data_IF_509267292588
#
_entry.id   IF_509267292588
#
_cell.length_a   1.000
_cell.length_b   1.000
_cell.length_c   1.000
_cell.angle_alpha   90.00
_cell.angle_beta   90.00
_cell.angle_gamma   90.00
#
_symmetry.space_group_name_H-M   'P 1'
#
loop_
_entity.id
_entity.type
_entity.pdbx_description
1 polymer ?
#
# COMPACT_ATOMS: atom_id res chain seq x y z
N UNK A 1 9.23 10.81 23.17
CA UNK A 1 10.53 10.34 22.96
C UNK A 1 10.78 11.00 21.30
N UNK A 2 12.05 11.10 21.32
CA UNK A 2 12.12 11.49 19.12
C UNK A 2 11.93 10.26 18.55
N UNK A 3 11.01 10.53 18.05
CA UNK A 3 10.41 9.21 16.64
C UNK A 3 11.10 9.95 15.75
N UNK A 4 12.09 9.50 15.09
CA UNK A 4 12.95 10.63 14.35
C UNK A 4 12.47 9.22 12.92
N UNK A 5 11.71 8.62 12.91
CA UNK A 5 11.45 8.27 11.32
C UNK A 5 10.24 7.67 11.38
N UNK A 6 10.00 9.02 10.66
CA UNK A 6 8.59 9.04 9.48
C UNK A 6 8.25 7.68 8.57
N UNK A 7 6.76 6.46 9.00
CA UNK A 7 6.77 5.98 7.94
C UNK A 7 5.85 5.83 7.26
N UNK A 8 5.79 6.58 5.71
CA UNK A 8 4.94 6.80 4.93
C UNK A 8 4.12 5.64 4.46
N UNK A 9 2.97 5.38 5.23
CA UNK A 9 1.91 5.13 4.91
C UNK A 9 1.10 5.18 3.35
N UNK A 10 1.78 4.70 1.98
CA UNK A 10 0.38 4.71 0.83
C UNK A 10 -1.19 4.98 1.56
N UNK A 11 -1.68 5.71 1.63
CA UNK A 11 -3.47 5.39 2.00
C UNK A 11 -4.41 5.62 0.59
N UNK A 12 -5.34 5.09 0.68
CA UNK A 12 -6.38 5.41 -0.65
C UNK A 12 -7.13 7.01 -0.46
N UNK A 13 -7.74 7.18 -1.32
CA UNK A 13 -8.29 8.21 -1.50
C UNK A 13 -9.70 8.37 -0.89
N UNK A 14 -10.67 9.21 -0.56
CA UNK A 14 -11.38 9.41 0.07
C UNK A 14 -12.97 8.44 -0.76
N UNK A 15 -12.72 8.73 -2.16
CA UNK A 15 -13.77 7.59 -2.85
C UNK A 15 -13.36 5.92 -3.44
N UNK A 16 -12.29 6.33 -3.03
CA UNK A 16 -11.77 4.66 -3.20
C UNK A 16 -11.96 3.95 -1.66
N UNK A 17 -11.48 4.70 -0.43
CA UNK A 17 -11.61 4.33 0.70
C UNK A 17 -13.01 3.82 0.87
N UNK A 18 -14.28 5.13 0.64
CA UNK A 18 -15.89 4.50 0.56
C UNK A 18 -16.18 3.70 0.18
N UNK A 19 -15.44 3.12 -1.80
CA UNK A 19 -16.07 2.45 -2.07
C UNK A 19 -15.80 1.19 -1.81
N UNK A 20 -14.72 1.19 -0.76
CA UNK A 20 -14.26 -0.50 -0.62
C UNK A 20 -14.96 -0.65 0.88
N UNK A 21 -15.35 0.55 1.81
CA UNK A 21 -16.36 0.32 3.28
C UNK A 21 -17.56 -0.05 2.48
N UNK A 22 -18.18 0.86 1.52
CA UNK A 22 -20.06 0.00 1.13
C UNK A 22 -19.58 -1.21 0.70
N UNK A 23 -18.74 -1.52 -0.20
CA UNK A 23 -18.46 -3.28 -0.23
C UNK A 23 -18.49 -3.59 0.50
N UNK A 24 -17.63 -3.39 1.98
CA UNK A 24 -17.58 -4.92 3.09
C UNK A 24 -18.83 -4.38 3.80
N UNK A 25 -19.55 -2.81 4.08
CA UNK A 25 -21.12 -3.19 4.79
C UNK A 25 -22.28 -3.64 3.81
N UNK A 26 -21.95 -3.31 2.49
CA UNK A 26 -23.03 -4.05 1.88
C UNK A 26 -24.20 -2.94 1.81
N UNK A 27 -25.66 -2.98 1.62
CA UNK A 27 -26.51 -2.31 0.61
C UNK A 27 -27.17 -1.34 2.32
N UNK A 28 -27.11 -1.48 3.44
CA UNK A 28 -27.46 -0.72 4.36
C UNK A 28 -26.79 1.05 4.74
N UNK A 29 -25.38 1.37 4.00
CA UNK A 29 -24.73 2.30 3.40
C UNK A 29 -26.03 3.33 2.71
N UNK A 30 -27.21 2.60 1.85
CA UNK A 30 -27.77 3.20 1.07
C UNK A 30 -29.40 3.75 1.92
N UNK A 31 -29.18 3.49 3.43
CA UNK A 31 -30.28 3.89 4.30
C UNK A 31 -30.31 5.52 4.32
N UNK A 32 -31.05 6.29 3.85
CA UNK A 32 -31.14 7.57 4.19
C UNK A 32 -30.90 7.85 5.53
N UNK A 33 -30.82 7.71 6.40
CA UNK A 33 -30.12 7.95 7.94
C UNK A 33 -29.03 7.27 8.03
N UNK A 34 -28.32 6.56 7.63
CA UNK A 34 -27.38 5.72 7.58
C UNK A 34 -26.08 6.31 7.08
N UNK A 35 -26.60 6.66 5.92
CA UNK A 35 -25.63 7.03 4.91
C UNK A 35 -24.66 7.97 5.03
N UNK A 36 -25.21 8.99 6.49
CA UNK A 36 -23.89 10.37 6.76
C UNK A 36 -22.89 9.62 7.74
N UNK A 37 -23.94 8.91 8.64
CA UNK A 37 -22.73 8.09 9.98
C UNK A 37 -21.88 7.22 8.56
N UNK A 38 -22.03 6.61 8.34
CA UNK A 38 -21.28 5.46 7.07
C UNK A 38 -20.16 6.08 6.36
N UNK A 39 -20.21 7.27 5.66
CA UNK A 39 -19.43 7.64 5.23
C UNK A 39 -18.18 8.97 6.43
N UNK A 40 -18.93 9.19 7.42
CA UNK A 40 -18.21 9.58 8.64
C UNK A 40 -17.17 8.58 9.18
N UNK A 41 -17.79 7.02 9.55
CA UNK A 41 -17.17 5.89 9.94
C UNK A 41 -15.72 5.73 8.77
N UNK A 42 -16.46 5.90 7.38
CA UNK A 42 -15.09 5.43 6.76
C UNK A 42 -14.00 6.69 6.76
N UNK A 43 -14.44 7.38 6.76
CA UNK A 43 -13.66 8.76 6.67
C UNK A 43 -12.42 8.35 8.24
N UNK A 44 -12.78 8.20 9.08
CA UNK A 44 -12.23 8.47 10.07
C UNK A 44 -10.91 6.90 10.16
N UNK A 45 -10.97 6.09 9.25
CA UNK A 45 -10.49 4.88 8.82
C UNK A 45 -8.69 5.23 8.18
N UNK A 46 -9.36 6.72 7.50
CA UNK A 46 -8.17 7.23 7.12
C UNK A 46 -7.17 6.89 5.81
N UNK A 47 -8.02 6.31 5.31
CA UNK A 47 -7.52 5.47 3.98
C UNK A 47 -6.51 4.34 4.02
N UNK A 48 -6.66 3.58 5.10
CA UNK A 48 -6.06 2.66 6.17
C UNK A 48 -6.59 1.30 5.30
N UNK A 49 -6.12 0.71 4.19
CA UNK A 49 -7.53 -0.13 3.77
C UNK A 49 -7.56 -1.25 4.89
N UNK A 50 -6.57 -1.43 5.78
CA UNK A 50 -6.71 -2.89 6.95
C UNK A 50 -8.22 -2.32 7.90
N UNK A 51 -8.24 -1.17 8.12
CA UNK A 51 -8.68 -0.07 9.19
C UNK A 51 -10.10 0.14 8.64
N UNK A 52 -10.37 0.20 7.28
CA UNK A 52 -11.71 0.39 6.00
C UNK A 52 -12.21 -1.23 5.93
N UNK A 53 -11.89 -2.31 5.82
CA UNK A 53 -12.12 -3.25 5.92
C UNK A 53 -12.35 -3.99 6.71
N UNK A 54 -12.31 -3.89 7.92
CA UNK A 54 -12.45 -4.22 9.52
C UNK A 54 -13.70 -3.41 10.32
N UNK A 55 -13.75 -2.19 10.04
CA UNK A 55 -14.97 -1.26 10.33
C UNK A 55 -15.36 -1.79 9.49
N UNK A 56 -15.71 -1.86 8.14
CA UNK A 56 -17.19 -1.96 7.08
C UNK A 56 -17.67 -3.26 7.53
N UNK A 57 -16.74 -4.48 7.73
CA UNK A 57 -17.17 -6.00 7.54
C UNK A 57 -18.10 -5.94 9.08
N UNK A 58 -17.55 -4.89 10.27
CA UNK A 58 -18.03 -5.09 11.62
C UNK A 58 -19.24 -4.71 11.63
N UNK A 59 -20.16 -3.57 10.79
CA UNK A 59 -21.21 -2.63 10.61
C UNK A 59 -21.80 -3.37 9.82
N UNK A 60 -21.42 -4.30 9.39
CA UNK A 60 -22.49 -5.38 8.50
C UNK A 60 -24.00 -5.37 8.90
N UNK A 61 -25.17 -5.28 8.57
CA UNK A 61 -26.05 -5.93 9.10
C UNK A 61 -26.96 -4.78 10.11
N UNK A 62 -25.93 -3.48 10.31
CA UNK A 62 -26.39 -2.88 11.46
C UNK A 62 -27.45 -1.63 10.55
N UNK A 63 -28.88 -2.21 11.13
CA UNK A 63 -29.55 -1.20 10.51
C UNK A 63 -30.30 0.26 11.68
N UNK A 64 -29.74 -0.34 12.48
CA UNK A 64 -30.34 0.97 13.88
C UNK A 64 -29.18 2.01 13.99
N UNK A 65 -29.74 3.03 13.60
CA UNK A 65 -28.76 5.02 13.92
C UNK A 65 -28.04 4.63 14.77
N UNK A 66 -28.42 4.27 16.18
CA UNK A 66 -27.44 4.28 17.21
C UNK A 66 -26.49 3.22 17.41
N UNK A 67 -26.17 2.58 16.56
CA UNK A 67 -25.57 1.54 16.97
C UNK A 67 -24.38 1.74 15.84
N UNK A 68 -24.63 3.00 14.84
CA UNK A 68 -23.79 3.64 14.32
C UNK A 68 -23.01 5.31 15.26
N UNK A 69 -24.04 5.59 15.55
CA UNK A 69 -23.79 6.99 16.45
C UNK A 69 -22.44 6.24 17.33
N UNK A 70 -22.86 5.62 18.40
CA UNK A 70 -22.12 4.10 19.07
C UNK A 70 -20.61 4.42 18.65
N UNK A 71 -20.46 3.93 17.50
CA UNK A 71 -19.64 3.04 17.12
C UNK A 71 -18.44 3.99 16.25
N UNK A 72 -19.06 4.99 16.05
CA UNK A 72 -18.34 6.27 15.91
C UNK A 72 -17.88 6.81 16.71
N UNK A 73 -18.79 7.54 17.72
CA UNK A 73 -18.27 8.03 19.04
C UNK A 73 -16.87 7.00 19.46
N UNK A 74 -17.17 5.68 19.49
CA UNK A 74 -15.72 5.05 20.20
C UNK A 74 -14.89 4.98 19.14
N UNK A 75 -14.79 4.92 17.72
CA UNK A 75 -13.55 4.69 16.93
C UNK A 75 -12.87 6.24 17.06
N UNK A 76 -13.67 7.30 17.14
CA UNK A 76 -13.07 8.77 17.52
C UNK A 76 -12.48 8.72 18.65
N UNK A 77 -12.87 7.97 19.86
CA UNK A 77 -12.31 7.75 21.06
C UNK A 77 -11.33 7.00 21.71
N UNK A 78 -10.91 5.83 20.35
CA UNK A 78 -10.41 4.82 20.83
C UNK A 78 -9.00 5.07 21.17
N UNK A 79 -8.33 4.80 21.86
CA UNK A 79 -6.89 4.83 22.77
C UNK A 79 -6.41 2.76 22.67
N UNK A 80 -5.27 2.67 22.51
CA UNK A 80 -4.50 1.75 22.54
C UNK A 80 -4.83 1.18 24.11
N UNK A 81 -5.47 -0.02 23.76
CA UNK A 81 -5.24 -0.88 25.03
C UNK A 81 -4.38 -0.94 26.24
N UNK A 82 -3.13 -1.19 25.96
CA UNK A 82 -1.87 -0.80 26.48
C UNK A 82 -0.34 -0.30 25.31
N UNK A 83 0.54 -0.06 25.75
CA UNK A 83 1.31 0.34 25.00
C UNK A 83 1.97 -0.91 23.97
N UNK A 84 1.90 -2.18 24.66
CA UNK A 84 2.61 -3.17 24.95
C UNK A 84 1.63 -3.36 23.33
N UNK A 85 0.24 -3.58 23.47
CA UNK A 85 -0.41 -4.07 22.29
C UNK A 85 -0.42 -2.91 20.83
N UNK A 86 0.16 -1.35 21.21
CA UNK A 86 0.46 -0.20 20.11
C UNK A 86 1.87 -0.69 19.56
N UNK A 87 3.01 -1.23 20.41
CA UNK A 87 3.86 -1.82 20.01
C UNK A 87 4.25 -2.93 19.41
N UNK A 88 3.10 -3.71 20.04
CA UNK A 88 3.00 -5.28 19.05
C UNK A 88 2.52 -4.79 17.67
N UNK A 89 1.76 -4.33 17.31
CA UNK A 89 0.97 -3.64 16.40
C UNK A 89 1.67 -2.62 15.27
N UNK A 90 2.54 -2.16 16.14
CA UNK A 90 3.22 -0.92 15.01
C UNK A 90 5.00 -1.94 14.35
N UNK A 91 5.30 -3.08 15.25
CA UNK A 91 6.35 -3.80 14.90
C UNK A 91 5.51 -4.17 13.48
N UNK A 92 5.17 -5.08 13.42
CA UNK A 92 4.44 -5.90 12.41
C UNK A 92 3.98 -5.02 11.39
N UNK A 93 3.31 -3.70 11.65
CA UNK A 93 3.16 -2.93 10.21
C UNK A 93 4.41 -2.53 9.81
N UNK A 94 5.79 -2.17 10.52
CA UNK A 94 7.05 -1.69 10.12
C UNK A 94 7.78 -2.91 9.52
N UNK A 95 7.65 -3.94 10.07
CA UNK A 95 8.60 -4.95 9.55
C UNK A 95 7.76 -5.91 8.06
N UNK A 96 7.09 -5.62 7.98
CA UNK A 96 6.09 -5.54 6.51
C UNK A 96 6.21 -4.32 5.25
N UNK A 97 6.31 -3.19 6.18
CA UNK A 97 7.14 -2.22 4.61
C UNK A 97 8.17 -2.33 4.93
N UNK A 98 9.39 -2.31 5.94
CA UNK A 98 10.71 -2.47 5.45
C UNK A 98 11.05 -3.73 4.51
N UNK A 99 10.24 -4.75 5.02
CA UNK A 99 10.29 -5.87 3.89
C UNK A 99 9.66 -5.91 2.50
N UNK A 100 9.36 -5.17 2.14
CA UNK A 100 8.47 -4.66 0.98
C UNK A 100 10.03 -3.32 0.04
N UNK A 101 10.66 -2.64 1.21
CA UNK A 101 11.54 -1.99 0.26
C UNK A 101 12.68 -2.67 0.03
N UNK A 102 13.14 -3.53 0.86
CA UNK A 102 14.39 -4.72 0.40
C UNK A 102 14.11 -5.41 -1.00
N UNK A 103 12.54 -5.45 -1.12
CA UNK A 103 12.22 -6.16 -2.52
C UNK A 103 12.38 -5.26 -3.66
N UNK A 104 11.89 -3.88 -3.66
CA UNK A 104 12.47 -2.89 -4.00
C UNK A 104 13.66 -2.54 -4.97
N UNK A 105 14.61 -2.77 -3.60
CA UNK A 105 16.00 -2.29 -3.65
C UNK A 105 16.54 -3.54 -4.62
N UNK A 106 15.76 -4.65 -4.47
CA UNK A 106 16.70 -5.61 -4.50
C UNK A 106 15.95 -6.37 -6.44
N UNK A 107 15.04 -5.94 -7.26
CA UNK A 107 14.35 -6.05 -7.73
C UNK A 107 15.07 -4.63 -8.84
N UNK A 108 15.16 -3.43 -8.12
CA UNK A 108 16.09 -2.68 -9.04
C UNK A 108 17.42 -3.05 -9.62
N UNK A 109 18.29 -3.94 -8.33
CA UNK A 109 19.57 -4.06 -8.43
C UNK A 109 19.67 -4.90 -9.43
N UNK A 110 18.98 -6.04 -9.70
CA UNK A 110 18.88 -7.43 -10.96
C UNK A 110 18.27 -6.44 -12.16
N UNK A 111 17.60 -5.65 -12.11
CA UNK A 111 17.62 -4.96 -13.75
C UNK A 111 18.40 -4.32 -14.17
N UNK A 112 19.14 -3.97 -13.25
CA UNK A 112 20.58 -2.84 -13.41
C UNK A 112 21.49 -3.96 -14.05
N UNK A 113 21.42 -5.01 -13.50
CA UNK A 113 22.49 -5.88 -13.53
C UNK A 113 21.92 -6.54 -14.89
N UNK A 114 21.15 -7.24 -14.97
CA UNK A 114 20.17 -7.99 -16.53
C UNK A 114 20.72 -6.69 -18.03
N UNK A 115 20.57 -5.21 -17.75
CA UNK A 115 20.70 -4.28 -18.67
C UNK A 115 22.17 -4.01 -18.87
N UNK A 116 23.49 -4.13 -17.70
CA UNK A 116 24.62 -3.68 -17.82
C UNK A 116 25.12 -5.15 -18.44
N UNK A 117 24.66 -6.17 -18.68
CA UNK A 117 25.39 -7.43 -19.01
C UNK A 117 24.84 -7.32 -20.35
N UNK A 118 23.27 -7.32 -20.94
CA UNK A 118 22.97 -6.98 -22.14
C UNK A 118 24.11 -6.15 -23.38
N UNK A 119 24.38 -4.81 -22.65
CA UNK A 119 24.93 -4.06 -23.25
C UNK A 119 26.02 -4.32 -23.55
N UNK A 120 26.97 -5.15 -22.24
CA UNK A 120 28.58 -5.68 -23.03
C UNK A 120 28.35 -7.10 -23.78
N UNK A 121 27.38 -7.77 -23.77
CA UNK A 121 26.93 -8.14 -24.71
C UNK A 121 27.22 -7.86 -26.50
N UNK A 122 26.25 -7.01 -26.48
CA UNK A 122 26.00 -6.06 -27.30
C UNK A 122 27.66 -5.54 -27.97
N UNK A 123 28.32 -4.40 -26.84
CA UNK A 123 29.80 -4.12 -27.04
C UNK A 123 30.37 -4.93 -27.63
N UNK A 124 30.82 -6.50 -27.16
CA UNK A 124 31.08 -7.50 -27.31
C UNK A 124 31.09 -7.91 -29.56
N UNK A 125 29.82 -8.11 -29.37
CA UNK A 125 29.37 -8.59 -30.80
C UNK A 125 29.67 -6.98 -32.17
N UNK A 126 29.56 -5.99 -31.19
CA UNK A 126 29.51 -4.70 -32.30
C UNK A 126 31.25 -5.09 -33.07
N UNK A 127 32.41 -4.77 -31.78
CA UNK A 127 33.52 -5.07 -32.22
C UNK A 127 33.99 -5.91 -32.82
N UNK A 128 33.65 -7.40 -32.38
CA UNK A 128 33.45 -8.47 -33.13
C UNK A 128 33.86 -7.99 -35.12
N UNK A 129 32.38 -7.62 -35.38
CA UNK A 129 31.80 -6.96 -36.43
C UNK A 129 33.02 -5.88 -37.33
N UNK A 130 33.36 -4.81 -36.24
CA UNK A 130 34.24 -4.13 -36.68
C UNK A 130 35.46 -4.64 -37.04
N UNK A 131 36.30 -5.58 -36.47
CA UNK A 131 37.68 -5.81 -36.52
C UNK A 131 37.24 -7.28 -37.89
N UNK A 132 36.33 -7.78 -38.08
CA UNK A 132 36.28 -8.41 -39.32
C UNK A 132 35.68 -7.75 -40.74
N UNK A 133 34.91 -6.53 -40.29
CA UNK A 133 35.37 -5.78 -41.75
C UNK A 133 36.46 -4.62 -42.10
N UNK A 134 37.21 -4.38 -40.66
CA UNK A 134 38.30 -3.95 -41.61
C UNK A 134 39.38 -4.97 -41.90
N UNK A 135 39.52 -5.88 -41.48
CA UNK A 135 40.28 -7.74 -41.85
C UNK A 135 39.86 -7.16 -43.70
N UNK A 136 38.95 -7.05 -43.47
CA UNK A 136 38.12 -7.54 -44.91
C UNK A 136 38.68 -6.26 -46.33
N UNK A 137 38.73 -5.27 -45.58
CA UNK A 137 39.53 -3.91 -46.62
C UNK A 137 41.29 -3.82 -46.68
N UNK A 138 41.71 -4.60 -45.73
CA UNK A 138 42.83 -4.79 -45.89
C UNK A 138 43.41 -6.10 -46.97
N UNK A 139 42.57 -6.31 -47.61
CA UNK A 139 42.72 -8.07 -48.51
C UNK A 139 42.28 -7.26 -49.73
N UNK A 140 42.13 -6.38 -50.06
CA UNK A 140 42.10 -6.03 -51.25
C UNK A 140 43.21 -4.94 -52.04
#
# INVERSE_FOLDING_TARGET
>A
MKTDVEMKVYTMDEDESWQLFAKNVGNIVNLEQIHPLSKEVARECDGLALAIIVSGSSMRGKTRVELWEDALKSLRMSEPHSKVVEDKVYKVIKWSFDSLESQDIELSSEKISKHVNKKRATDVENTKLKMSSSSTIVEI
#
